data_IF_305467705295
#
_entry.id   IF_305467705295
#
_cell.length_a   1.000
_cell.length_b   1.000
_cell.length_c   1.000
_cell.angle_alpha   90.00
_cell.angle_beta   90.00
_cell.angle_gamma   90.00
#
_symmetry.space_group_name_H-M   'P 1'
#
loop_
_entity.id
_entity.type
_entity.pdbx_description
1 polymer ?
#
# COMPACT_ATOMS: atom_id res chain seq x y z
N UNK A 1 4.55 -36.94 23.88
CA UNK A 1 4.96 -36.95 22.91
C UNK A 1 4.39 -35.45 21.85
N UNK A 2 4.91 -34.43 21.84
CA UNK A 2 4.18 -32.98 21.24
C UNK A 2 4.77 -33.53 19.46
N UNK A 3 3.72 -33.50 18.96
CA UNK A 3 4.31 -33.46 17.25
C UNK A 3 4.09 -31.15 17.27
N UNK A 4 5.49 -31.21 16.58
CA UNK A 4 6.34 -30.07 16.80
C UNK A 4 5.14 -29.01 15.92
N UNK A 5 4.98 -27.77 16.28
CA UNK A 5 4.62 -26.48 15.51
C UNK A 5 5.42 -26.47 14.06
N UNK A 6 4.66 -26.29 12.80
CA UNK A 6 5.18 -26.07 11.68
C UNK A 6 6.01 -24.51 11.62
N UNK A 7 7.10 -24.28 11.94
CA UNK A 7 7.74 -22.65 11.67
C UNK A 7 6.76 -22.46 10.48
N UNK A 8 6.38 -20.57 10.23
CA UNK A 8 5.57 -20.39 8.65
C UNK A 8 7.20 -20.56 8.17
N UNK A 9 6.92 -21.02 6.61
CA UNK A 9 8.10 -20.48 5.68
C UNK A 9 7.97 -19.42 5.21
N UNK A 10 8.99 -18.65 5.81
CA UNK A 10 10.22 -17.25 5.53
C UNK A 10 10.91 -17.96 4.32
N UNK A 11 9.56 -17.77 3.13
CA UNK A 11 10.60 -17.74 2.16
C UNK A 11 10.86 -15.68 1.30
N UNK A 12 11.84 -15.56 0.86
CA UNK A 12 12.23 -14.12 0.74
C UNK A 12 11.78 -14.60 -1.01
N UNK A 13 10.62 -14.50 -1.38
CA UNK A 13 10.05 -14.90 -2.83
C UNK A 13 10.32 -12.63 -3.57
N UNK A 14 11.69 -13.13 -3.83
CA UNK A 14 11.47 -12.61 -4.95
C UNK A 14 10.19 -12.78 -6.40
N UNK A 15 9.43 -12.73 -5.63
CA UNK A 15 7.90 -12.73 -6.59
C UNK A 15 7.58 -11.49 -7.06
N UNK A 16 7.41 -11.15 -7.72
CA UNK A 16 6.96 -9.92 -8.77
C UNK A 16 5.56 -10.17 -7.71
N UNK A 17 5.29 -9.14 -6.68
CA UNK A 17 3.85 -9.25 -6.34
C UNK A 17 2.86 -8.67 -7.43
N UNK A 18 1.75 -9.42 -7.50
CA UNK A 18 0.47 -8.55 -7.99
C UNK A 18 0.38 -7.89 -7.49
N UNK A 19 0.33 -6.10 -8.36
CA UNK A 19 -0.22 -4.75 -7.85
C UNK A 19 -1.20 -5.12 -6.70
N UNK A 20 -2.31 -5.70 -6.94
CA UNK A 20 -3.42 -5.59 -6.30
C UNK A 20 -3.13 -6.81 -5.15
N UNK A 21 -2.33 -7.41 -4.87
CA UNK A 21 -2.18 -7.98 -3.47
C UNK A 21 -1.31 -7.38 -2.76
N UNK A 22 -0.33 -6.49 -3.50
CA UNK A 22 0.38 -5.46 -2.02
C UNK A 22 -0.58 -4.20 -1.78
N UNK A 23 -1.96 -4.08 -2.59
CA UNK A 23 -3.02 -2.94 -1.94
C UNK A 23 -4.07 -3.58 -1.43
N UNK A 24 -4.34 -4.60 -1.63
CA UNK A 24 -5.09 -5.78 -0.24
C UNK A 24 -4.05 -6.09 1.00
N UNK A 25 -2.54 -5.98 0.87
CA UNK A 25 -1.98 -6.13 2.40
C UNK A 25 -1.86 -5.17 2.75
N UNK A 26 -1.43 -4.06 2.43
CA UNK A 26 -1.45 -2.67 3.05
C UNK A 26 -2.49 -2.60 3.58
N UNK A 27 -4.19 -2.55 3.11
CA UNK A 27 -5.11 -1.93 3.02
C UNK A 27 -5.81 -3.15 4.33
N UNK A 28 -4.85 -4.02 4.78
CA UNK A 28 -5.53 -4.95 5.56
C UNK A 28 -4.50 -5.09 6.72
N UNK A 29 -2.93 -4.16 6.67
CA UNK A 29 -2.32 -3.85 7.60
C UNK A 29 -2.56 -2.90 8.48
N UNK A 30 -3.40 -1.97 7.67
CA UNK A 30 -4.18 -0.63 8.52
C UNK A 30 -5.14 -0.73 9.57
N UNK A 31 -5.56 -2.64 9.91
CA UNK A 31 -6.65 -2.89 10.41
C UNK A 31 -7.98 -2.15 9.97
N UNK A 32 -8.30 -1.11 9.55
CA UNK A 32 -9.01 -0.31 9.58
C UNK A 32 -9.58 -0.10 7.96
N UNK A 33 -11.02 -0.08 7.79
CA UNK A 33 -12.16 -0.27 7.00
C UNK A 33 -11.72 1.40 5.97
N UNK A 34 -11.50 1.00 4.59
CA UNK A 34 -10.92 2.23 3.98
C UNK A 34 -12.05 3.69 4.34
N UNK A 35 -13.18 3.46 4.30
CA UNK A 35 -14.42 4.23 4.35
C UNK A 35 -14.17 4.85 5.93
N UNK A 36 -13.77 4.23 6.91
CA UNK A 36 -13.36 4.89 8.01
C UNK A 36 -11.73 5.44 8.24
N UNK A 37 -10.94 5.31 7.29
CA UNK A 37 -9.49 5.78 6.78
C UNK A 37 -9.67 7.54 6.88
N UNK A 38 -9.21 8.22 7.81
CA UNK A 38 -8.98 9.16 8.09
C UNK A 38 -8.03 9.94 7.20
N UNK A 39 -7.75 10.89 6.28
CA UNK A 39 -6.10 11.52 5.89
C UNK A 39 -5.38 11.09 6.33
N UNK A 40 -4.63 11.16 7.01
CA UNK A 40 -3.05 10.54 7.55
C UNK A 40 -2.94 8.75 7.29
N UNK A 41 -4.19 7.58 7.61
CA UNK A 41 -4.19 6.63 7.00
C UNK A 41 -4.06 6.24 5.72
N UNK A 42 -5.05 6.90 4.88
CA UNK A 42 -4.86 7.30 3.41
C UNK A 42 -3.51 7.27 3.16
N UNK A 43 -2.99 8.22 3.52
CA UNK A 43 -1.69 9.03 3.13
C UNK A 43 -0.56 7.66 3.44
N UNK A 44 -0.83 7.17 4.56
CA UNK A 44 0.34 6.20 5.23
C UNK A 44 0.15 4.98 4.36
N UNK A 45 -1.13 4.40 3.69
CA UNK A 45 -0.98 3.43 3.21
C UNK A 45 -0.54 3.94 1.61
N UNK A 46 -1.05 4.82 0.88
CA UNK A 46 0.01 5.33 -0.22
C UNK A 46 1.37 5.10 -0.50
N UNK A 47 1.99 5.94 0.91
CA UNK A 47 3.52 5.65 1.08
C UNK A 47 3.75 4.82 0.78
N UNK A 48 3.42 3.24 1.77
CA UNK A 48 3.98 2.09 2.08
C UNK A 48 3.96 1.46 0.50
N UNK A 49 3.09 1.56 0.07
CA UNK A 49 2.57 1.46 -1.26
C UNK A 49 3.46 2.04 -2.16
N UNK A 50 4.24 3.42 -2.50
CA UNK A 50 5.04 3.69 -2.83
C UNK A 50 6.23 3.29 -2.47
N UNK A 51 6.80 3.11 -1.08
CA UNK A 51 7.88 2.86 -0.93
C UNK A 51 8.17 1.09 -1.23
N UNK A 52 6.79 0.73 -1.60
CA UNK A 52 7.27 -0.68 -1.72
C UNK A 52 7.32 -0.87 -3.43
N UNK A 53 7.14 -0.02 -4.29
CA UNK A 53 7.60 0.25 -5.42
C UNK A 53 5.99 0.00 -6.32
N UNK A 54 5.19 0.08 -5.94
CA UNK A 54 4.01 -0.22 -6.60
C UNK A 54 3.39 0.89 -7.35
N UNK A 55 4.12 1.86 -7.44
CA UNK A 55 4.21 3.24 -8.32
C UNK A 55 5.00 3.50 -9.52
N UNK A 56 5.92 2.48 -9.95
CA UNK A 56 6.49 1.99 -10.68
C UNK A 56 5.71 1.35 -11.84
N UNK A 57 4.95 0.35 -11.38
CA UNK A 57 4.20 -0.19 -12.36
C UNK A 57 3.29 0.59 -13.17
N UNK A 58 2.97 0.34 -15.04
CA UNK A 58 1.42 1.01 -15.41
C UNK A 58 0.69 1.31 -14.58
N UNK A 59 -0.41 1.93 -14.82
CA UNK A 59 -1.85 2.03 -14.38
C UNK A 59 -2.05 1.70 -12.58
N UNK A 60 -0.76 2.02 -12.06
CA UNK A 60 -0.39 1.64 -10.28
C UNK A 60 -1.17 2.52 -9.88
N UNK A 61 -1.82 3.76 -10.57
CA UNK A 61 -3.28 4.97 -9.85
C UNK A 61 -4.52 4.60 -10.02
N UNK A 62 -4.61 4.10 -10.96
CA UNK A 62 -5.64 3.08 -11.55
C UNK A 62 -6.07 2.12 -10.56
N UNK A 63 -5.07 0.96 -10.55
CA UNK A 63 -5.62 -0.04 -9.14
C UNK A 63 -5.80 0.15 -7.99
N UNK A 64 -4.86 1.38 -7.48
CA UNK A 64 -4.92 1.87 -5.99
C UNK A 64 -6.47 2.19 -6.31
N UNK A 65 -6.88 3.36 -7.46
CA UNK A 65 -8.48 4.09 -7.44
C UNK A 65 -9.71 2.80 -7.34
N UNK A 66 -9.36 1.64 -7.65
CA UNK A 66 -10.45 0.46 -7.13
C UNK A 66 -10.60 0.25 -6.18
N UNK A 67 -9.79 0.81 -5.17
CA UNK A 67 -10.00 0.81 -4.36
C UNK A 67 -11.69 1.15 -3.78
N UNK A 68 -12.25 0.97 -2.56
CA UNK A 68 -13.99 1.63 -2.23
C UNK A 68 -13.23 2.70 -1.48
N UNK A 69 -13.87 3.86 -1.87
CA UNK A 69 -13.58 5.19 -1.37
C UNK A 69 -12.21 6.08 -1.69
N UNK A 70 -11.46 5.47 -2.71
CA UNK A 70 -10.42 5.79 -3.16
C UNK A 70 -10.23 6.17 -4.65
N UNK A 71 -10.08 7.59 -4.92
CA UNK A 71 -10.47 7.93 -6.26
C UNK A 71 -8.64 8.10 -6.73
N UNK A 72 -9.29 7.80 -8.41
CA UNK A 72 -7.48 8.67 -8.63
C UNK A 72 -7.36 10.12 -8.36
N UNK A 73 -7.84 11.19 -7.99
CA UNK A 73 -7.59 12.15 -7.24
C UNK A 73 -7.11 12.41 -6.56
N UNK A 74 -8.07 11.45 -5.24
CA UNK A 74 -7.36 10.60 -4.08
C UNK A 74 -5.87 10.68 -3.94
N UNK A 75 -5.48 9.59 -4.77
CA UNK A 75 -4.26 8.93 -5.35
C UNK A 75 -3.31 9.98 -5.58
N UNK A 76 -3.30 11.15 -6.54
CA UNK A 76 -3.10 12.15 -7.03
C UNK A 76 -2.75 12.96 -5.63
N UNK A 77 -3.31 13.32 -4.90
CA UNK A 77 -2.99 14.11 -3.85
C UNK A 77 -2.37 13.55 -2.83
N UNK A 78 -2.60 12.06 -2.64
CA UNK A 78 -2.12 11.96 -1.70
C UNK A 78 -0.43 11.69 -2.08
N UNK A 79 -0.14 11.04 -3.11
CA UNK A 79 1.36 11.24 -4.02
C UNK A 79 1.48 12.65 -3.43
N UNK A 80 1.25 13.92 -4.27
CA UNK A 80 1.68 14.78 -4.01
C UNK A 80 1.79 15.37 -2.89
N UNK A 81 1.33 15.05 -1.78
CA UNK A 81 1.34 15.48 0.18
C UNK A 81 3.05 14.99 0.48
N UNK A 82 3.21 13.50 -0.25
CA UNK A 82 4.12 12.56 -0.12
C UNK A 82 5.40 13.71 -0.96
N UNK A 83 5.13 13.68 -1.93
CA UNK A 83 6.39 13.90 -2.50
C UNK A 83 7.06 15.75 -2.63
N UNK A 84 5.53 16.07 -2.34
CA UNK A 84 5.71 17.46 -1.55
C UNK A 84 6.13 18.27 -0.42
N UNK A 85 6.35 17.12 0.62
CA UNK A 85 6.58 16.70 1.98
C UNK A 85 7.98 16.80 1.90
N UNK A 86 8.72 16.22 0.78
CA UNK A 86 9.81 15.83 0.81
C UNK A 86 10.99 16.84 0.02
N UNK A 87 10.03 17.81 -1.01
CA UNK A 87 10.78 19.15 -1.34
C UNK A 87 11.12 19.63 -0.41
N UNK A 88 11.19 19.96 0.29
CA UNK A 88 11.37 21.06 2.11
C UNK A 88 13.20 20.87 2.08
N UNK A 89 13.18 19.24 1.93
CA UNK A 89 14.77 19.11 1.93
C UNK A 89 15.73 19.47 1.01
N UNK A 90 15.94 20.54 0.33
CA UNK A 90 17.02 21.07 -0.61
C UNK A 90 17.29 21.86 -0.76
#
# INVERSE_FOLDING_TARGET
MRPARPVPDDRPRDVVEPAELMIKREISAADLRIEQMKKPHKLQVVRNLEASGLFLLRDAVEMVAQAPGVTKYTVYNCLNEIHGDSSADR
#
